data_IF_996223716500
#
_entry.id   IF_996223716500
#
_cell.length_a   1.000
_cell.length_b   1.000
_cell.length_c   1.000
_cell.angle_alpha   90.00
_cell.angle_beta   90.00
_cell.angle_gamma   90.00
#
_symmetry.space_group_name_H-M   'P 1'
#
loop_
_entity.id
_entity.type
_entity.pdbx_description
1 polymer ?
#
# COMPACT_ATOMS: atom_id res chain seq x y z
N UNK A 1 -19.87 3.57 3.97
CA UNK A 1 -19.44 2.29 2.81
C UNK A 1 -17.42 2.63 2.99
N UNK A 2 -16.73 1.74 3.57
CA UNK A 2 -15.59 2.06 3.41
C UNK A 2 -14.93 1.84 2.25
N UNK A 3 -13.90 2.63 1.68
CA UNK A 3 -13.27 2.59 0.31
C UNK A 3 -12.89 0.77 0.30
N UNK A 4 -12.08 0.40 1.17
CA UNK A 4 -11.81 -0.60 1.31
C UNK A 4 -12.31 -2.00 1.28
N UNK A 5 -14.28 -1.65 1.45
CA UNK A 5 -15.12 -2.97 1.37
C UNK A 5 -15.68 -2.82 0.06
N UNK A 6 -16.11 -1.25 -0.13
CA UNK A 6 -16.53 -1.06 -1.52
C UNK A 6 -15.32 -1.97 -2.53
N UNK A 7 -13.85 -1.46 -2.89
CA UNK A 7 -12.94 -1.93 -3.75
C UNK A 7 -13.41 -3.70 -3.53
N UNK A 8 -13.55 -3.84 -2.45
CA UNK A 8 -13.07 -5.59 -2.50
C UNK A 8 -14.68 -6.39 -2.63
N UNK A 9 -15.78 -5.30 -3.22
CA UNK A 9 -17.09 -5.87 -3.48
C UNK A 9 -17.70 -6.72 -2.30
N UNK A 10 -17.50 -6.11 -0.52
CA UNK A 10 -18.18 -6.68 0.21
C UNK A 10 -19.07 -5.78 1.29
N UNK A 11 -19.74 -6.31 2.01
CA UNK A 11 -20.42 -5.70 2.56
C UNK A 11 -19.48 -5.05 4.26
N UNK A 12 -20.33 -4.17 5.03
CA UNK A 12 -19.30 -3.63 6.22
C UNK A 12 -18.95 -4.93 7.19
N UNK A 13 -19.55 -5.99 7.11
CA UNK A 13 -19.11 -6.59 8.27
C UNK A 13 -19.30 -8.25 7.72
N UNK A 14 -18.30 -8.15 6.74
CA UNK A 14 -18.25 -9.57 5.98
C UNK A 14 -17.45 -10.61 6.51
N UNK A 15 -17.82 -12.31 6.73
CA UNK A 15 -17.08 -13.01 7.03
C UNK A 15 -15.56 -13.42 6.98
N UNK A 16 -15.22 -14.02 7.43
CA UNK A 16 -13.43 -14.50 7.30
C UNK A 16 -13.15 -15.27 5.71
N UNK A 17 -14.16 -16.49 5.39
CA UNK A 17 -14.45 -16.86 4.23
C UNK A 17 -14.95 -16.02 3.43
N UNK A 18 -15.61 -15.23 3.52
CA UNK A 18 -16.22 -14.33 2.21
C UNK A 18 -15.32 -13.64 2.08
N UNK A 19 -14.67 -12.50 2.65
CA UNK A 19 -13.11 -11.97 2.48
C UNK A 19 -11.97 -12.56 1.92
N UNK A 20 -11.77 -13.50 1.73
CA UNK A 20 -10.83 -14.48 1.68
C UNK A 20 -11.15 -14.96 0.31
N UNK A 21 -12.15 -15.24 0.02
CA UNK A 21 -12.89 -15.87 -1.83
C UNK A 21 -13.06 -14.53 -2.21
N UNK A 22 -13.37 -13.11 -1.91
CA UNK A 22 -13.46 -11.90 -2.18
C UNK A 22 -11.73 -11.75 -2.59
N UNK A 23 -11.22 -11.67 -2.12
CA UNK A 23 -9.59 -11.50 -2.12
C UNK A 23 -8.95 -12.95 -3.27
N UNK A 24 -9.09 -13.69 -3.51
CA UNK A 24 -8.45 -14.45 -4.27
C UNK A 24 -9.31 -14.39 -5.53
N UNK A 25 -10.36 -13.83 -5.57
CA UNK A 25 -11.01 -13.84 -7.25
C UNK A 25 -10.48 -12.64 -6.98
N UNK A 26 -10.57 -11.78 -6.95
CA UNK A 26 -9.30 -10.21 -7.22
C UNK A 26 -8.35 -10.59 -7.36
N UNK A 27 -7.41 -11.20 -6.47
CA UNK A 27 -6.21 -11.49 -7.21
C UNK A 27 -5.84 -12.10 -7.70
N UNK A 28 -6.86 -13.42 -8.75
CA UNK A 28 -6.45 -14.03 -9.61
C UNK A 28 -6.86 -13.24 -10.79
N UNK A 29 -8.27 -12.37 -10.98
CA UNK A 29 -8.08 -11.22 -12.05
C UNK A 29 -7.44 -10.48 -12.42
N UNK A 30 -6.62 -9.76 -11.06
CA UNK A 30 -5.63 -8.59 -11.38
C UNK A 30 -4.22 -9.01 -11.53
N UNK A 31 -3.70 -10.28 -11.29
CA UNK A 31 -2.59 -11.09 -11.58
C UNK A 31 -1.83 -10.34 -12.63
N UNK A 32 -0.37 -9.39 -12.26
CA UNK A 32 0.21 -8.69 -13.36
C UNK A 32 0.54 -9.23 -14.34
N UNK A 33 0.81 -10.62 -13.83
CA UNK A 33 1.64 -11.82 -15.38
C UNK A 33 0.78 -12.17 -16.50
N UNK A 34 -0.49 -12.25 -15.42
CA UNK A 34 -1.87 -12.27 -17.10
C UNK A 34 -1.72 -11.10 -17.60
N UNK A 35 -1.04 -10.00 -17.98
CA UNK A 35 -1.27 -8.89 -18.50
C UNK A 35 -0.28 -8.42 -19.61
N UNK A 36 0.31 -8.29 -20.57
CA UNK A 36 0.99 -7.23 -21.26
C UNK A 36 1.77 -6.14 -21.20
N UNK A 37 2.99 -6.45 -21.38
CA UNK A 37 4.31 -5.22 -20.35
C UNK A 37 3.36 -3.97 -20.27
N UNK A 38 2.71 -3.26 -21.87
CA UNK A 38 1.75 -2.52 -21.47
C UNK A 38 0.96 -2.19 -20.44
N UNK A 39 0.69 -3.16 -19.78
CA UNK A 39 -0.57 -3.05 -18.75
C UNK A 39 -0.19 -3.80 -17.66
N UNK A 40 0.93 -4.02 -17.43
CA UNK A 40 1.31 -4.48 -16.42
C UNK A 40 1.35 -3.35 -15.04
N UNK A 41 2.07 -2.60 -15.12
CA UNK A 41 2.26 -1.66 -14.67
C UNK A 41 1.08 -1.16 -13.94
N UNK A 42 -0.31 -0.68 -14.51
CA UNK A 42 -1.45 -0.52 -14.14
C UNK A 42 -1.97 -1.93 -13.47
N UNK A 43 -1.67 -2.72 -13.66
CA UNK A 43 -2.25 -4.09 -12.98
C UNK A 43 -1.44 -3.99 -11.86
N UNK A 44 0.02 -3.68 -11.70
CA UNK A 44 0.79 -3.88 -10.01
C UNK A 44 0.32 -2.48 -9.06
N UNK A 45 -0.38 -1.24 -10.00
CA UNK A 45 -0.82 -0.33 -8.90
C UNK A 45 -2.32 -1.01 -8.31
N UNK A 46 -2.83 -1.50 -9.19
CA UNK A 46 -4.50 -2.06 -9.06
C UNK A 46 -4.26 -3.72 -7.57
N UNK A 47 -2.91 -4.13 -8.18
CA UNK A 47 -2.67 -5.30 -6.90
C UNK A 47 -2.16 -4.86 -5.67
N UNK A 48 -1.47 -3.71 -5.57
CA UNK A 48 -1.13 -3.10 -4.19
C UNK A 48 -2.36 -2.75 -3.70
N UNK A 49 -3.63 -1.69 -4.40
CA UNK A 49 -4.82 -1.63 -3.96
C UNK A 49 -5.24 -2.99 -2.88
N UNK A 50 -5.41 -3.84 -3.78
CA UNK A 50 -6.23 -4.93 -3.71
C UNK A 50 -5.68 -5.55 -2.07
N UNK A 51 -4.31 -5.82 -2.21
CA UNK A 51 -4.07 -5.99 -1.00
C UNK A 51 -4.01 -5.46 0.09
N UNK A 52 -3.69 -4.14 -0.40
CA UNK A 52 -4.13 -3.22 1.02
C UNK A 52 -5.19 -2.99 1.57
N UNK A 53 -6.47 -2.96 0.42
CA UNK A 53 -7.85 -3.49 1.30
C UNK A 53 -7.77 -4.87 2.21
N UNK A 54 -7.49 -5.62 1.06
CA UNK A 54 -7.55 -7.16 1.98
C UNK A 54 -7.10 -6.92 3.60
N UNK A 55 -5.75 -6.31 3.62
CA UNK A 55 -4.86 -6.27 5.05
C UNK A 55 -5.78 -5.57 5.90
N UNK A 56 -6.30 -4.37 5.38
CA UNK A 56 -6.91 -3.68 6.33
C UNK A 56 -8.23 -4.35 6.73
N UNK A 57 -9.12 -4.69 6.14
CA UNK A 57 -10.37 -5.69 6.39
C UNK A 57 -9.80 -6.82 7.13
N UNK A 58 -8.71 -7.40 6.84
CA UNK A 58 -8.17 -9.01 7.76
C UNK A 58 -7.95 -8.26 8.95
N UNK A 59 -7.37 -7.09 9.19
CA UNK A 59 -7.43 -6.42 10.73
C UNK A 59 -8.36 -6.02 11.17
N UNK A 60 -9.04 -5.74 10.49
CA UNK A 60 -10.66 -5.65 11.10
C UNK A 60 -11.44 -6.74 11.86
N UNK A 61 -11.33 -7.94 11.08
CA UNK A 61 -11.99 -8.89 11.56
C UNK A 61 -11.38 -9.62 12.32
N UNK A 62 -10.21 -9.52 12.45
CA UNK A 62 -9.21 -9.88 13.50
C UNK A 62 -9.51 -9.58 15.03
N UNK A 63 -9.88 -8.54 14.86
CA UNK A 63 -9.65 -7.33 15.66
C UNK A 63 -8.77 -7.04 16.40
N UNK A 64 -7.42 -6.66 15.78
CA UNK A 64 -6.25 -5.92 16.23
C UNK A 64 -6.48 -4.15 15.52
N UNK A 65 -7.71 -4.39 15.09
CA UNK A 65 -7.71 -2.60 15.10
C UNK A 65 -8.53 -1.85 16.08
N UNK A 66 -8.78 -2.28 17.68
CA UNK A 66 -9.13 -1.53 18.56
C UNK A 66 -8.06 -0.67 19.44
N UNK A 67 -6.95 -1.21 19.20
CA UNK A 67 -5.83 -0.23 19.48
C UNK A 67 -4.99 0.87 18.75
N UNK A 68 -5.62 0.13 17.38
CA UNK A 68 -4.95 1.04 16.51
C UNK A 68 -5.69 2.07 15.96
N UNK A 69 -6.96 2.45 15.97
CA UNK A 69 -7.52 3.77 16.26
C UNK A 69 -7.45 4.56 16.63
N UNK A 70 -7.04 4.74 18.39
CA UNK A 70 -6.22 5.55 18.70
C UNK A 70 -4.62 6.14 18.09
N UNK A 71 -4.24 5.70 17.59
CA UNK A 71 -2.78 6.30 16.47
C UNK A 71 -3.16 6.27 14.85
N UNK A 72 -3.62 5.63 14.40
CA UNK A 72 -3.98 5.73 13.14
C UNK A 72 -4.89 6.83 12.40
N UNK A 73 -5.68 7.67 13.70
CA UNK A 73 -5.93 9.10 13.13
C UNK A 73 -4.81 9.76 12.98
N UNK A 74 -3.70 9.94 13.12
CA UNK A 74 -2.70 10.48 12.83
C UNK A 74 -1.84 9.94 11.70
N UNK A 75 -2.39 9.10 11.07
CA UNK A 75 -1.70 9.15 8.94
C UNK A 75 -2.42 10.00 8.24
N UNK A 76 -2.99 11.26 8.56
CA UNK A 76 -3.16 11.99 7.49
C UNK A 76 -1.97 12.03 6.70
N UNK A 77 -2.47 11.74 5.07
CA UNK A 77 -1.75 11.85 4.21
C UNK A 77 -0.75 13.50 4.16
N UNK A 78 0.57 12.88 3.84
CA UNK A 78 0.45 14.35 3.93
C UNK A 78 -0.08 15.20 2.79
N UNK A 79 -0.47 16.60 2.42
CA UNK A 79 -1.24 16.88 1.45
C UNK A 79 -1.01 16.65 0.04
N UNK A 80 -0.94 15.92 -0.86
CA UNK A 80 -0.88 15.91 -2.34
C UNK A 80 -0.30 17.15 -2.10
N UNK A 81 0.99 17.60 -3.43
CA UNK A 81 1.52 18.68 -3.68
C UNK A 81 0.05 18.72 -4.91
N UNK A 82 -0.54 20.06 -4.69
CA UNK A 82 -1.90 19.85 -5.49
C UNK A 82 -0.61 20.88 -6.31
N UNK A 83 -1.11 20.90 -8.16
CA UNK A 83 -0.44 21.70 -9.00
C UNK A 83 -0.66 23.26 -8.38
N UNK A 84 -1.54 23.40 -7.38
CA UNK A 84 -1.96 25.24 -6.77
C UNK A 84 -1.18 25.27 -5.63
N UNK A 85 -0.89 24.53 -4.96
CA UNK A 85 -0.38 24.52 -3.09
C UNK A 85 1.22 24.45 -3.55
N UNK A 86 1.83 24.00 -4.56
CA UNK A 86 2.89 24.00 -5.24
C UNK A 86 3.20 25.69 -5.66
N UNK A 87 2.33 26.61 -5.60
CA UNK A 87 1.96 27.58 -6.78
C UNK A 87 2.17 28.89 -5.84
N UNK A 88 2.13 28.98 -4.20
CA UNK A 88 2.67 29.95 -3.43
C UNK A 88 4.16 30.35 -3.03
N UNK A 89 4.47 31.33 -3.56
CA UNK A 89 5.94 31.79 -3.41
C UNK A 89 7.08 31.64 -4.39
N UNK A 90 6.78 31.77 -5.72
CA UNK A 90 7.87 31.79 -6.35
C UNK A 90 7.54 32.76 -8.01
N UNK A 91 7.42 33.91 -8.10
CA UNK A 91 7.86 34.28 -9.29
C UNK A 91 9.02 34.27 -10.66
N UNK A 92 8.62 33.42 -11.32
CA UNK A 92 9.35 33.12 -12.25
C UNK A 92 10.44 32.27 -12.84
N UNK A 93 9.08 31.26 -13.31
CA UNK A 93 9.67 29.71 -14.30
C UNK A 93 8.20 28.39 -14.20
N UNK A 94 8.06 28.21 -15.77
CA UNK A 94 7.47 27.11 -15.39
C UNK A 94 7.87 26.01 -14.76
N UNK A 95 7.25 25.67 -13.63
CA UNK A 95 7.72 24.68 -12.76
C UNK A 95 7.26 23.60 -13.71
N UNK A 96 8.36 22.68 -13.75
CA UNK A 96 8.52 21.37 -14.58
C UNK A 96 7.12 20.59 -14.07
N UNK A 97 6.44 20.12 -14.54
CA UNK A 97 4.72 19.28 -13.69
C UNK A 97 5.91 17.59 -13.94
N UNK A 98 6.76 17.46 -14.49
CA UNK A 98 7.35 15.93 -14.50
C UNK A 98 8.03 15.77 -12.98
N UNK A 99 8.99 16.88 -12.70
CA UNK A 99 9.55 16.90 -11.37
C UNK A 99 8.44 17.14 -10.40
N UNK A 100 7.79 18.02 -10.47
CA UNK A 100 6.31 17.96 -8.88
C UNK A 100 5.38 16.13 -8.64
N UNK A 101 5.49 15.80 -10.02
CA UNK A 101 4.64 14.17 -9.83
C UNK A 101 6.16 13.53 -9.18
N UNK A 102 7.26 13.43 -9.59
CA UNK A 102 8.36 12.71 -9.26
C UNK A 102 9.21 12.98 -7.68
N UNK A 103 8.71 14.35 -7.12
CA UNK A 103 9.02 14.15 -5.74
C UNK A 103 8.29 14.33 -4.71
N UNK A 104 6.63 14.36 -5.39
CA UNK A 104 5.67 13.39 -4.44
C UNK A 104 5.96 12.24 -4.32
N UNK A 105 6.34 11.07 -5.49
CA UNK A 105 6.54 10.14 -5.44
C UNK A 105 7.85 9.20 -4.86
N UNK A 106 8.67 10.49 -4.29
CA UNK A 106 9.99 9.93 -3.69
C UNK A 106 9.15 10.48 -2.67
N UNK A 107 8.63 11.30 -1.67
CA UNK A 107 8.43 11.89 -0.57
C UNK A 107 7.99 10.21 0.05
N UNK A 108 6.62 9.82 -1.16
CA UNK A 108 5.49 9.00 -0.39
C UNK A 108 6.68 7.02 -0.56
N UNK A 109 7.43 7.16 -1.00
CA UNK A 109 8.97 6.34 -1.43
C UNK A 109 9.42 6.33 -0.03
N UNK A 110 10.06 7.48 0.24
CA UNK A 110 10.87 7.12 1.60
C UNK A 110 10.08 7.21 2.67
N UNK A 111 8.85 7.39 2.76
CA UNK A 111 7.98 7.37 4.10
C UNK A 111 7.28 5.80 4.19
N UNK A 112 7.37 5.19 3.17
CA UNK A 112 7.05 4.47 3.06
C UNK A 112 8.15 3.22 3.45
N UNK A 113 9.43 3.29 3.06
CA UNK A 113 10.68 2.56 3.30
C UNK A 113 11.15 2.89 4.75
N UNK A 114 10.71 3.90 5.49
CA UNK A 114 11.16 4.26 6.76
C UNK A 114 10.02 3.39 7.59
N UNK A 115 8.77 2.91 7.09
CA UNK A 115 7.65 2.51 7.75
C UNK A 115 8.64 1.29 8.03
N UNK A 116 9.09 0.47 6.90
CA UNK A 116 8.99 -0.75 6.64
C UNK A 116 10.77 -1.61 7.24
N UNK A 117 11.61 0.17 7.40
CA UNK A 117 13.30 -0.55 7.78
C UNK A 117 13.41 0.01 8.88
N UNK A 118 12.62 0.93 9.44
CA UNK A 118 12.77 1.76 10.82
C UNK A 118 12.63 0.94 12.45
N UNK A 119 13.60 -0.13 11.92
CA UNK A 119 13.06 -1.64 12.71
C UNK A 119 13.36 -0.54 14.26
N UNK A 120 11.71 -0.65 14.77
CA UNK A 120 11.69 0.22 16.17
C UNK A 120 11.95 -1.48 17.16
N UNK A 121 13.23 -1.94 17.54
CA UNK A 121 13.37 -3.48 18.55
C UNK A 121 12.98 -2.81 19.74
N UNK A 122 12.14 -1.76 20.32
CA UNK A 122 11.47 -1.58 21.10
C UNK A 122 9.91 -1.75 21.68
N UNK A 123 9.74 -1.70 20.08
CA UNK A 123 8.04 -2.04 19.68
C UNK A 123 7.37 -3.20 19.48
N UNK A 124 8.83 -3.87 18.76
CA UNK A 124 8.59 -5.28 18.44
C UNK A 124 8.61 -6.03 20.08
N UNK A 125 9.50 -5.56 20.53
CA UNK A 125 9.51 -6.17 21.99
C UNK A 125 8.59 -5.99 23.16
N UNK A 126 7.39 -5.03 22.99
CA UNK A 126 6.71 -4.84 23.57
C UNK A 126 5.25 -5.49 23.36
N UNK A 127 5.58 -5.71 21.74
CA UNK A 127 4.32 -6.08 21.37
C UNK A 127 4.19 -8.05 21.26
N UNK A 128 5.60 -8.36 21.20
CA UNK A 128 5.77 -10.07 21.61
C UNK A 128 5.56 -10.07 23.33
N UNK A 129 5.61 -9.24 24.19
CA UNK A 129 5.46 -9.48 25.32
C UNK A 129 3.83 -8.87 25.85
N UNK A 130 3.09 -8.33 24.86
CA UNK A 130 1.90 -8.02 25.26
C UNK A 130 0.85 -8.74 24.31
N UNK A 131 1.14 -9.46 23.50
CA UNK A 131 0.33 -10.12 22.35
C UNK A 131 0.97 -12.04 21.85
N UNK A 132 1.84 -12.08 22.85
CA UNK A 132 2.83 -13.05 22.60
C UNK A 132 3.00 -13.72 21.01
N UNK A 133 2.72 -12.47 20.14
CA UNK A 133 3.22 -12.55 19.25
C UNK A 133 3.56 -10.98 18.34
N UNK A 134 5.11 -11.24 17.05
CA UNK A 134 4.90 -10.33 16.29
C UNK A 134 3.85 -9.89 15.01
N UNK A 135 3.12 -10.39 15.00
CA UNK A 135 2.29 -10.69 13.88
C UNK A 135 1.24 -9.64 13.61
N UNK A 136 0.53 -8.83 14.42
CA UNK A 136 -0.51 -8.15 14.23
C UNK A 136 0.51 -6.72 14.21
N UNK A 137 2.11 -6.69 15.04
CA UNK A 137 2.63 -5.76 14.54
C UNK A 137 2.99 -5.63 13.50
N UNK A 138 3.95 -6.47 12.76
CA UNK A 138 4.38 -6.60 11.56
C UNK A 138 3.30 -6.40 10.31
N UNK A 139 1.92 -6.95 10.89
CA UNK A 139 0.75 -6.46 9.85
C UNK A 139 0.42 -4.83 9.74
N UNK A 140 0.29 -4.09 10.63
CA UNK A 140 -0.01 -3.06 10.87
C UNK A 140 1.36 -2.00 9.75
N UNK A 141 2.86 -2.32 10.22
CA UNK A 141 3.89 -2.09 9.91
C UNK A 141 3.43 -2.35 8.37
N UNK A 142 3.37 -3.12 7.74
CA UNK A 142 3.19 -3.53 6.64
C UNK A 142 2.00 -3.13 5.84
N UNK A 143 1.17 -2.83 6.19
CA UNK A 143 -0.09 -2.20 5.64
C UNK A 143 -0.32 -0.29 5.44
N UNK A 144 0.79 -0.23 6.57
CA UNK A 144 0.86 1.47 6.49
C UNK A 144 2.28 1.69 5.45
N UNK A 145 3.35 0.95 5.33
CA UNK A 145 4.19 0.83 4.21
C UNK A 145 3.31 0.66 2.93
N UNK A 146 2.65 -0.34 2.97
CA UNK A 146 2.41 -0.97 1.23
C UNK A 146 1.04 0.84 1.12
N UNK A 147 0.46 1.38 2.02
CA UNK A 147 -0.15 2.86 1.18
C UNK A 147 0.66 3.64 0.97
N UNK A 148 1.80 3.95 1.74
CA UNK A 148 2.45 4.58 0.93
C UNK A 148 3.18 4.22 -0.31
N UNK A 149 3.44 3.19 -0.18
CA UNK A 149 4.03 2.46 -1.52
C UNK A 149 3.16 2.59 -3.02
N UNK A 150 1.40 2.30 -2.42
CA UNK A 150 0.86 2.84 -3.64
C UNK A 150 0.95 4.13 -3.83
N UNK A 151 0.61 5.02 -3.30
CA UNK A 151 0.74 6.10 -3.73
C UNK A 151 1.59 6.62 -4.46
N UNK A 152 3.03 6.38 -4.15
CA UNK A 152 4.22 6.28 -4.74
C UNK A 152 4.40 5.70 -5.98
N UNK A 153 3.96 4.48 -6.28
CA UNK A 153 3.49 3.64 -7.18
C UNK A 153 3.12 4.50 -8.61
N UNK A 154 1.38 5.62 -7.98
CA UNK A 154 1.04 5.97 -8.15
C UNK A 154 1.68 7.54 -9.18
N UNK A 155 2.13 7.87 -8.69
CA UNK A 155 3.03 9.25 -9.01
C UNK A 155 3.79 8.80 -10.38
N UNK A 156 4.78 7.95 -9.43
CA UNK A 156 5.53 7.38 -10.63
C UNK A 156 5.32 6.83 -11.89
N UNK A 157 4.33 6.33 -11.83
CA UNK A 157 3.62 5.96 -13.08
C UNK A 157 2.88 6.89 -13.92
N UNK A 158 2.49 8.08 -13.18
CA UNK A 158 2.15 8.91 -14.05
C UNK A 158 3.36 10.05 -14.71
N UNK A 159 4.85 10.16 -13.84
CA UNK A 159 6.11 10.61 -14.48
C UNK A 159 6.38 9.78 -15.81
N UNK A 160 6.01 8.42 -15.90
CA UNK A 160 6.36 7.36 -16.95
C UNK A 160 5.50 7.42 -17.96
N UNK A 161 4.39 7.20 -17.55
CA UNK A 161 3.24 7.11 -18.84
C UNK A 161 2.66 8.79 -19.28
N UNK A 162 2.96 10.00 -18.65
CA UNK A 162 2.91 10.85 -18.75
C UNK A 162 4.01 12.12 -20.10
N UNK A 163 5.17 12.04 -18.73
CA UNK A 163 6.49 12.35 -18.94
C UNK A 163 7.45 11.50 -19.57
N UNK A 164 7.35 10.48 -20.18
CA UNK A 164 8.04 9.76 -20.78
C UNK A 164 9.69 10.40 -21.00
N UNK A 165 9.73 11.40 -21.73
CA UNK A 165 11.32 11.92 -22.08
C UNK A 165 11.71 12.83 -20.82
N UNK A 166 10.70 13.19 -19.56
CA UNK A 166 11.53 13.69 -18.78
C UNK A 166 13.17 13.02 -18.44
N UNK A 167 13.76 14.23 -17.78
CA UNK A 167 15.23 13.46 -16.77
C UNK A 167 14.39 12.45 -15.42
N UNK A 168 13.80 12.51 -14.75
CA UNK A 168 13.17 11.99 -13.42
C UNK A 168 12.21 10.76 -13.63
N UNK A 169 11.85 10.50 -15.61
CA UNK A 169 11.51 9.22 -16.26
C UNK A 169 12.27 7.82 -15.87
N UNK A 170 13.92 8.45 -16.03
CA UNK A 170 14.38 6.88 -15.91
C UNK A 170 14.42 6.27 -14.39
N UNK A 171 14.96 7.32 -13.55
CA UNK A 171 14.47 7.14 -12.44
C UNK A 171 13.40 6.63 -11.58
N UNK A 172 12.32 7.23 -12.15
CA UNK A 172 11.05 6.56 -11.56
C UNK A 172 10.51 5.73 -12.25
N UNK A 173 11.19 5.09 -13.45
CA UNK A 173 10.92 3.75 -13.79
C UNK A 173 11.58 2.56 -12.79
N UNK A 174 13.25 3.09 -12.13
CA UNK A 174 13.84 2.02 -11.29
C UNK A 174 13.03 2.14 -9.82
N UNK A 175 12.58 3.07 -9.86
CA UNK A 175 11.46 3.01 -8.57
C UNK A 175 10.22 2.34 -8.60
N UNK A 176 9.83 2.30 -9.57
CA UNK A 176 8.52 1.46 -10.10
C UNK A 176 9.05 -0.14 -9.97
N UNK A 177 10.44 -0.28 -10.65
CA UNK A 177 10.71 -2.02 -10.49
C UNK A 177 10.89 -2.12 -9.21
N UNK A 178 11.36 -1.53 -8.29
CA UNK A 178 11.67 -1.83 -7.13
C UNK A 178 9.92 -2.04 -5.75
N UNK A 179 9.34 -1.04 -6.33
CA UNK A 179 7.69 -1.29 -5.71
C UNK A 179 6.91 -2.51 -5.64
N UNK A 180 7.15 -2.66 -7.31
CA UNK A 180 7.13 -4.13 -8.37
C UNK A 180 7.46 -5.51 -7.72
N UNK A 181 8.93 -5.58 -6.37
CA UNK A 181 9.29 -6.39 -5.86
C UNK A 181 8.67 -6.46 -4.63
N UNK A 182 8.53 -5.14 -3.96
CA UNK A 182 7.79 -5.28 -2.72
C UNK A 182 6.23 -5.84 -3.02
N UNK A 183 5.36 -5.62 -3.57
CA UNK A 183 4.08 -5.60 -4.24
C UNK A 183 3.97 -7.21 -4.00
N UNK A 184 5.58 -7.95 -4.85
CA UNK A 184 4.88 -9.53 -4.89
C UNK A 184 5.48 -10.28 -3.24
N UNK A 185 6.11 -9.27 -2.28
CA UNK A 185 5.71 -9.90 -1.21
C UNK A 185 5.11 -9.78 -0.42
N UNK A 186 4.25 -8.33 -0.65
CA UNK A 186 2.61 -8.44 -0.04
C UNK A 186 1.81 -9.19 -0.67
N UNK A 187 1.74 -9.35 -1.95
CA UNK A 187 1.04 -10.18 -2.57
C UNK A 187 1.21 -11.83 -1.64
N UNK A 188 2.29 -12.49 -1.52
CA UNK A 188 2.44 -13.53 -0.36
C UNK A 188 2.22 -13.21 0.83
N UNK A 189 2.04 -12.26 1.15
CA UNK A 189 1.59 -12.33 2.65
C UNK A 189 0.31 -12.31 2.57
N UNK A 190 -0.22 -11.48 1.88
CA UNK A 190 -2.24 -12.09 1.85
C UNK A 190 -2.65 -13.37 1.35
N UNK A 191 -1.63 -14.07 0.26
CA UNK A 191 -2.02 -15.63 0.20
C UNK A 191 -1.69 -16.31 1.36
N UNK A 192 -0.77 -15.80 2.02
CA UNK A 192 -0.34 -16.88 3.32
C UNK A 192 -1.53 -16.77 4.53
N UNK A 193 -1.78 -15.29 4.67
CA UNK A 193 -2.99 -15.70 5.48
C UNK A 193 -4.09 -15.70 5.03
N UNK A 194 -4.33 -15.61 3.42
CA UNK A 194 -5.78 -16.56 3.07
C UNK A 194 -5.71 -18.24 3.62
N UNK A 195 -4.59 -18.60 3.09
CA UNK A 195 -4.45 -20.22 3.24
C UNK A 195 -4.35 -20.19 4.88
N UNK A 196 -4.13 -19.45 5.91
CA UNK A 196 -4.10 -19.85 7.80
C UNK A 196 -5.33 -19.31 8.01
N UNK A 197 -6.20 -20.65 7.83
CA UNK A 197 -7.23 -20.75 8.13
C UNK A 197 -7.78 -22.36 8.32
N UNK A 198 -6.91 -23.50 8.53
CA UNK A 198 -7.82 -24.63 9.38
C UNK A 198 -7.18 -24.93 10.55
N UNK A 199 -6.66 -23.66 11.54
CA UNK A 199 -6.01 -23.95 13.10
C UNK A 199 -6.32 -22.89 13.89
N UNK A 200 -7.01 -21.91 13.09
CA UNK A 200 -7.58 -21.13 14.60
C UNK A 200 -8.84 -20.62 15.17
N UNK A 201 -9.30 -21.82 14.65
CA UNK A 201 -10.80 -22.55 15.72
C UNK A 201 -11.11 -23.54 16.73
N UNK A 202 -9.50 -23.72 17.15
CA UNK A 202 -9.02 -24.63 18.00
C UNK A 202 -8.66 -24.02 18.86
N UNK A 203 -9.01 -23.43 20.53
CA UNK A 203 -7.74 -22.91 21.38
C UNK A 203 -8.87 -22.12 22.36
#
# INVERSE_FOLDING_TARGET
>A
MNRYYALLGLAETPSLPDLKAAYHRLAKRNHPDLFPDAERRRQQLKMMRINEAYLAVMSDVVGERREARSETAAVADPPPPTADAANEGAIGAPRDPAYSYYKAGFRYYNLGATELFRKESSKIRRYLITTGTADGYILRLALRALHYFERSYSYFLVVVDQYGDSPWSHDARYKLRRLEKFNAIYQRICENLSRRSSTLTRG
#
